data_IF_510940657356
#
_entry.id   IF_510940657356
#
_cell.length_a   1.000
_cell.length_b   1.000
_cell.length_c   1.000
_cell.angle_alpha   90.00
_cell.angle_beta   90.00
_cell.angle_gamma   90.00
#
_symmetry.space_group_name_H-M   'P 1'
#
loop_
_entity.id
_entity.type
_entity.pdbx_description
1 polymer ?
#
# COMPACT_ATOMS: atom_id res chain seq x y z
N UNK A 1 -0.33 3.76 0.23
CA UNK A 1 -0.27 3.09 -0.55
C UNK A 1 -0.90 3.47 -1.86
N UNK A 2 -1.87 3.78 -1.98
CA UNK A 2 -1.99 4.93 -3.54
C UNK A 2 -1.17 5.15 -4.11
N UNK A 3 -0.02 5.94 -3.80
CA UNK A 3 0.96 6.67 -4.20
C UNK A 3 2.17 5.75 -4.50
N UNK A 4 1.93 4.78 -3.91
CA UNK A 4 3.34 3.56 -4.02
C UNK A 4 2.68 3.19 -5.85
N UNK A 5 1.00 2.81 -5.95
CA UNK A 5 0.80 2.27 -6.99
C UNK A 5 0.56 3.46 -8.15
N UNK A 6 0.98 4.95 -7.90
CA UNK A 6 0.95 5.92 -8.67
C UNK A 6 2.53 5.74 -9.40
N UNK A 7 3.14 5.28 -8.50
CA UNK A 7 4.78 5.13 -8.80
C UNK A 7 5.05 4.37 -9.62
N UNK A 8 4.65 3.02 -9.29
CA UNK A 8 4.57 1.54 -10.18
C UNK A 8 3.91 1.34 -11.34
N UNK A 9 2.74 2.69 -11.46
CA UNK A 9 2.11 2.66 -13.08
C UNK A 9 2.60 3.62 -13.83
N UNK A 10 3.29 4.27 -12.93
CA UNK A 10 4.71 5.40 -14.08
C UNK A 10 5.52 5.18 -14.40
N UNK A 11 6.50 4.59 -13.87
CA UNK A 11 7.47 3.34 -13.87
C UNK A 11 6.80 2.53 -15.14
N UNK A 12 5.70 1.25 -15.08
CA UNK A 12 5.04 0.89 -16.39
C UNK A 12 4.95 1.60 -17.70
N UNK A 13 4.03 2.50 -17.61
CA UNK A 13 3.51 3.49 -18.39
C UNK A 13 5.29 3.95 -19.22
N UNK A 14 5.89 4.41 -18.41
CA UNK A 14 7.48 5.04 -18.93
C UNK A 14 8.18 3.53 -19.92
N UNK A 15 7.75 2.49 -19.07
CA UNK A 15 8.43 1.32 -20.08
C UNK A 15 7.78 0.85 -20.94
N UNK A 16 6.98 1.03 -21.23
CA UNK A 16 5.86 1.23 -22.88
C UNK A 16 6.07 1.97 -23.87
N UNK A 17 5.86 3.36 -23.32
CA UNK A 17 6.32 4.65 -24.05
C UNK A 17 7.70 4.13 -24.87
N UNK A 18 8.67 4.11 -23.76
CA UNK A 18 10.34 4.08 -24.32
C UNK A 18 10.00 2.51 -25.42
N UNK A 19 9.76 1.93 -25.66
CA UNK A 19 9.91 0.43 -26.19
C UNK A 19 8.90 1.06 -27.48
N UNK A 20 7.80 1.77 -27.25
CA UNK A 20 7.21 2.48 -28.60
C UNK A 20 7.87 3.40 -28.78
N UNK A 21 8.65 4.19 -28.37
CA UNK A 21 9.85 5.14 -29.15
C UNK A 21 10.63 4.82 -29.27
N UNK A 22 11.62 3.37 -29.32
CA UNK A 22 12.50 2.50 -29.65
C UNK A 22 11.97 2.31 -31.14
N UNK A 23 10.85 1.37 -31.41
CA UNK A 23 10.64 0.45 -32.12
C UNK A 23 10.38 1.82 -33.33
N UNK A 24 9.81 2.46 -33.03
CA UNK A 24 9.43 3.87 -33.95
C UNK A 24 10.47 3.92 -34.69
N UNK A 25 11.92 4.94 -33.54
CA UNK A 25 13.03 5.22 -34.56
C UNK A 25 13.81 4.03 -34.90
N UNK A 26 13.89 2.77 -34.86
CA UNK A 26 13.78 1.96 -35.74
C UNK A 26 13.74 1.64 -36.86
N UNK A 27 12.45 1.66 -37.07
CA UNK A 27 11.06 1.32 -38.47
C UNK A 27 11.45 3.18 -39.19
N UNK A 28 11.62 3.92 -38.69
CA UNK A 28 12.19 5.17 -39.04
C UNK A 28 13.56 5.08 -39.68
N UNK A 29 14.38 4.82 -39.26
CA UNK A 29 16.10 4.52 -39.56
C UNK A 29 16.00 3.71 -40.60
N UNK A 30 15.12 2.71 -40.67
CA UNK A 30 15.14 1.61 -41.42
C UNK A 30 14.29 1.84 -43.13
N UNK A 31 12.90 2.75 -43.15
CA UNK A 31 12.73 3.82 -44.14
C UNK A 31 13.55 4.38 -44.95
N UNK A 32 14.50 5.11 -43.69
CA UNK A 32 15.24 6.11 -44.72
C UNK A 32 16.24 5.47 -44.93
N UNK A 33 16.92 4.49 -44.70
CA UNK A 33 18.08 3.03 -45.31
C UNK A 33 17.22 2.99 -46.59
N UNK A 34 16.13 2.17 -46.88
CA UNK A 34 15.69 1.61 -47.57
C UNK A 34 15.31 2.49 -48.92
N UNK A 35 16.43 3.06 -50.14
CA UNK A 35 15.77 3.72 -51.21
C UNK A 35 15.57 5.25 -50.36
N UNK A 36 15.77 6.03 -48.72
CA UNK A 36 15.80 6.86 -48.10
C UNK A 36 17.23 8.06 -48.49
N UNK A 37 17.17 8.82 -47.84
CA UNK A 37 18.29 9.65 -47.21
C UNK A 37 19.74 9.31 -47.11
N UNK A 38 19.53 7.98 -46.33
CA UNK A 38 20.53 7.29 -46.12
C UNK A 38 20.69 6.07 -46.71
N UNK A 39 20.16 5.94 -47.98
CA UNK A 39 20.64 4.28 -49.17
C UNK A 39 21.89 4.07 -48.82
N UNK A 40 22.71 4.84 -48.44
CA UNK A 40 24.54 4.21 -48.63
C UNK A 40 24.41 3.50 -47.43
N UNK A 41 23.86 3.42 -46.18
CA UNK A 41 23.82 2.88 -45.06
C UNK A 41 23.43 1.03 -45.45
N UNK A 42 23.74 0.15 -44.95
CA UNK A 42 23.12 -1.15 -44.56
C UNK A 42 22.37 -1.28 -43.14
N UNK A 43 20.89 -1.98 -43.15
CA UNK A 43 20.45 -2.47 -42.23
C UNK A 43 21.16 -2.71 -40.75
N UNK A 44 22.33 -3.46 -41.29
CA UNK A 44 23.16 -3.68 -39.97
C UNK A 44 23.47 -2.66 -39.20
N UNK A 45 24.07 -1.66 -40.25
CA UNK A 45 24.51 -0.35 -39.57
C UNK A 45 24.00 0.79 -38.93
N UNK A 46 22.43 0.54 -39.05
CA UNK A 46 21.74 0.84 -37.93
C UNK A 46 21.49 0.24 -36.56
N UNK A 47 21.57 -1.29 -37.21
CA UNK A 47 21.35 -1.86 -35.62
C UNK A 47 22.73 -1.72 -34.40
N UNK A 48 23.75 -1.66 -35.52
CA UNK A 48 25.08 -1.40 -34.81
C UNK A 48 24.90 -0.01 -33.79
N UNK A 49 24.54 1.37 -34.77
CA UNK A 49 24.10 2.42 -34.44
C UNK A 49 23.54 2.57 -32.90
N UNK A 50 22.30 2.00 -32.95
CA UNK A 50 21.22 1.74 -32.11
C UNK A 50 21.50 1.51 -30.85
N UNK A 51 22.51 -0.01 -31.11
CA UNK A 51 22.73 -0.79 -30.21
C UNK A 51 24.26 0.43 -29.15
N UNK A 52 24.99 1.10 -29.98
CA UNK A 52 25.96 1.54 -29.44
C UNK A 52 25.14 2.72 -28.16
N UNK A 53 24.55 2.95 -28.97
CA UNK A 53 23.60 4.52 -27.27
C UNK A 53 22.80 3.70 -26.57
N UNK A 54 22.06 2.39 -26.63
CA UNK A 54 21.23 1.41 -25.85
C UNK A 54 22.07 0.99 -24.94
N UNK A 55 21.60 1.34 -23.54
CA UNK A 55 22.39 0.34 -22.51
C UNK A 55 21.53 -0.92 -22.03
N UNK A 56 20.44 -1.24 -23.10
CA UNK A 56 20.08 -2.81 -23.01
C UNK A 56 19.61 -3.33 -24.07
N UNK A 57 19.09 -4.63 -24.25
CA UNK A 57 18.09 -4.95 -25.84
C UNK A 57 17.56 -6.21 -25.21
N UNK A 58 16.28 -6.36 -24.75
CA UNK A 58 15.66 -6.98 -24.16
C UNK A 58 14.24 -7.65 -24.68
N UNK A 59 13.95 -8.95 -25.54
CA UNK A 59 13.20 -8.62 -26.34
C UNK A 59 13.41 -9.07 -27.44
N UNK A 60 14.29 -8.29 -28.31
CA UNK A 60 14.62 -7.39 -29.80
C UNK A 60 14.12 -5.75 -29.64
N UNK A 61 14.12 -5.51 -28.44
CA UNK A 61 14.03 -3.66 -28.03
C UNK A 61 15.43 -3.39 -27.32
N UNK A 62 15.75 -2.42 -27.82
CA UNK A 62 16.60 -1.69 -27.44
C UNK A 62 16.47 -0.80 -26.48
N UNK A 63 16.64 -0.65 -25.50
CA UNK A 63 16.25 0.34 -24.04
C UNK A 63 17.29 1.28 -23.67
N UNK A 64 16.96 2.30 -23.47
CA UNK A 64 18.07 3.53 -22.91
C UNK A 64 18.16 3.83 -21.54
N UNK A 65 17.39 2.96 -20.46
CA UNK A 65 17.50 2.60 -19.26
C UNK A 65 18.06 1.04 -19.16
N UNK A 66 18.87 0.85 -17.79
CA UNK A 66 18.78 -0.77 -17.25
C UNK A 66 17.55 -1.16 -17.03
N UNK A 67 16.70 -1.97 -17.99
CA UNK A 67 15.59 -2.82 -17.30
C UNK A 67 15.35 -3.41 -16.32
N UNK A 68 16.37 -4.38 -15.76
CA UNK A 68 16.47 -5.26 -14.76
C UNK A 68 16.12 -4.12 -13.49
N UNK A 69 16.72 -3.47 -13.51
CA UNK A 69 16.79 -2.31 -12.26
C UNK A 69 15.32 -1.74 -12.26
N UNK A 70 14.70 -1.53 -13.47
CA UNK A 70 13.65 -0.90 -13.39
C UNK A 70 12.49 -1.89 -12.51
N UNK A 71 12.84 -3.11 -13.75
CA UNK A 71 11.66 -4.43 -13.15
C UNK A 71 11.63 -4.65 -11.51
N UNK A 72 13.40 -4.87 -11.15
CA UNK A 72 13.64 -5.09 -9.48
C UNK A 72 13.08 -3.76 -8.67
N UNK A 73 13.08 -2.57 -9.35
CA UNK A 73 12.34 -1.38 -8.51
C UNK A 73 10.87 -1.64 -8.03
N UNK A 74 10.46 -1.83 -9.71
CA UNK A 74 8.59 -2.45 -9.43
C UNK A 74 8.33 -3.29 -8.80
N UNK A 75 9.30 -4.90 -8.24
CA UNK A 75 8.83 -5.27 -7.61
C UNK A 75 8.82 -5.05 -5.67
N UNK A 76 10.29 -4.50 -5.93
CA UNK A 76 10.14 -4.02 -4.33
C UNK A 76 9.17 -2.85 -3.86
N UNK A 77 8.32 -1.91 -4.91
CA UNK A 77 7.73 -1.44 -4.22
C UNK A 77 6.14 -1.75 -4.10
N UNK A 78 5.85 -3.05 -5.05
CA UNK A 78 4.67 -3.61 -4.86
C UNK A 78 5.28 -4.53 -3.28
N UNK A 79 6.22 -4.60 -2.80
CA UNK A 79 6.27 -5.56 -1.76
C UNK A 79 5.91 -4.81 -0.42
N UNK A 80 6.72 -3.67 -0.43
CA UNK A 80 5.83 -2.08 0.32
C UNK A 80 4.74 -2.25 0.23
N UNK A 81 3.97 -1.87 -0.75
CA UNK A 81 2.64 -1.37 -0.56
C UNK A 81 1.89 -2.67 0.07
N UNK A 82 2.42 -4.20 -0.20
CA UNK A 82 1.43 -5.15 0.29
C UNK A 82 1.72 -5.06 2.00
N UNK A 83 3.27 -4.85 2.49
CA UNK A 83 3.21 -4.70 3.83
C UNK A 83 3.06 -3.60 4.09
N UNK A 84 2.84 -2.19 4.08
CA UNK A 84 1.83 -1.10 4.55
C UNK A 84 0.39 -1.55 4.85
N UNK A 85 0.22 -1.93 3.46
CA UNK A 85 -1.41 -2.98 3.71
C UNK A 85 -1.68 -3.47 4.74
N UNK A 86 -0.72 -4.73 4.88
CA UNK A 86 -0.95 -5.44 5.79
C UNK A 86 -0.33 -5.04 7.43
N UNK A 87 -0.01 -3.70 7.45
CA UNK A 87 0.07 -3.18 8.45
C UNK A 87 -0.59 -2.03 8.88
N UNK A 88 -1.45 -1.68 8.16
CA UNK A 88 -2.74 -0.89 8.11
C UNK A 88 -3.49 -1.87 8.65
N UNK A 89 -4.05 -2.96 8.32
CA UNK A 89 -4.94 -3.94 9.05
C UNK A 89 -4.42 -4.21 10.11
N UNK A 90 -3.36 -4.44 10.57
CA UNK A 90 -3.02 -4.46 12.12
C UNK A 90 -3.60 -3.32 12.98
N UNK A 91 -3.39 -2.50 12.46
CA UNK A 91 -3.75 -1.05 13.46
C UNK A 91 -5.23 -1.00 13.43
N UNK A 92 -5.71 -1.45 12.75
CA UNK A 92 -7.01 -1.16 12.60
C UNK A 92 -8.13 -2.49 13.68
N UNK A 93 -7.20 -3.79 13.30
CA UNK A 93 -7.71 -4.88 14.56
C UNK A 93 -7.38 -4.36 15.71
N UNK A 94 -5.90 -3.99 16.38
CA UNK A 94 -5.52 -3.64 17.33
C UNK A 94 -6.55 -2.68 17.92
N UNK A 95 -7.11 -1.28 17.32
CA UNK A 95 -8.10 -0.21 17.32
C UNK A 95 -9.12 -0.44 17.80
N UNK A 96 -9.75 -1.48 16.89
CA UNK A 96 -11.05 -2.31 17.57
C UNK A 96 -10.94 -3.35 18.92
N UNK A 97 -10.55 -3.84 18.59
CA UNK A 97 -9.78 -4.59 20.09
C UNK A 97 -9.73 -4.12 21.05
N UNK A 98 -9.53 -2.94 21.16
CA UNK A 98 -8.95 -1.84 22.48
C UNK A 98 -10.20 -1.20 22.52
N UNK A 99 -11.23 -0.62 22.00
CA UNK A 99 -12.40 -0.26 21.84
C UNK A 99 -13.52 -1.11 22.38
N UNK A 100 -13.18 -2.29 21.99
CA UNK A 100 -14.01 -3.23 22.53
C UNK A 100 -13.89 -3.73 23.98
N UNK A 101 -12.27 -4.23 24.74
CA UNK A 101 -12.14 -3.90 25.64
C UNK A 101 -12.50 -2.88 26.77
N UNK A 102 -12.23 -1.51 26.25
CA UNK A 102 -13.11 -0.49 26.82
C UNK A 102 -14.30 -0.55 27.01
N UNK A 103 -15.11 -1.26 26.13
CA UNK A 103 -16.56 -1.16 26.67
C UNK A 103 -16.85 -2.21 27.72
N UNK A 104 -15.98 -3.45 26.77
CA UNK A 104 -16.49 -4.39 28.30
C UNK A 104 -15.85 -4.04 29.53
N UNK A 105 -14.94 -3.35 29.60
CA UNK A 105 -14.45 -2.80 31.06
C UNK A 105 -15.52 -1.77 31.74
N UNK A 106 -15.84 -1.17 31.19
CA UNK A 106 -17.35 0.10 31.13
C UNK A 106 -18.04 -0.58 31.44
N UNK A 107 -18.81 -1.56 31.29
CA UNK A 107 -20.09 -2.33 31.51
C UNK A 107 -19.50 -3.12 32.78
N UNK A 108 -18.24 -3.92 33.21
CA UNK A 108 -18.25 -3.93 34.35
C UNK A 108 -17.58 -3.52 35.31
N UNK A 109 -17.25 -1.76 35.50
CA UNK A 109 -17.24 -1.05 35.92
C UNK A 109 -18.60 -0.20 36.72
N UNK A 110 -19.87 -0.16 35.61
CA UNK A 110 -21.35 -0.05 36.16
C UNK A 110 -21.93 -1.00 36.69
N UNK A 111 -21.52 -2.40 36.34
CA UNK A 111 -21.94 -3.24 37.26
C UNK A 111 -21.17 -2.89 38.53
N UNK A 112 -20.38 -3.57 38.42
CA UNK A 112 -19.66 -3.23 39.79
C UNK A 112 -20.13 -2.17 40.67
N UNK A 113 -20.25 -0.55 40.67
CA UNK A 113 -21.02 0.36 41.20
C UNK A 113 -22.28 0.16 41.49
N UNK A 114 -22.98 -0.28 39.88
CA UNK A 114 -24.68 -0.52 40.51
C UNK A 114 -25.06 -1.12 41.90
N UNK A 115 -24.13 -2.64 42.13
CA UNK A 115 -24.38 -3.66 43.16
C UNK A 115 -24.09 -3.02 44.08
N UNK A 116 -22.81 -2.35 44.41
CA UNK A 116 -22.47 -1.42 45.41
C UNK A 116 -23.17 -0.41 46.56
N UNK A 117 -23.82 -0.08 45.25
CA UNK A 117 -24.53 1.33 45.63
C UNK A 117 -26.13 0.29 46.13
N UNK A 118 -26.88 -0.41 45.24
CA UNK A 118 -27.47 -0.75 45.24
C UNK A 118 -27.64 -1.88 46.99
N UNK A 119 -26.22 -2.32 47.48
CA UNK A 119 -25.99 -2.79 48.43
C UNK A 119 -26.17 -2.38 49.62
N UNK A 120 -25.49 -0.94 49.63
CA UNK A 120 -25.15 0.01 50.64
C UNK A 120 -26.51 0.36 51.03
N UNK A 121 -27.46 1.10 49.88
CA UNK A 121 -29.01 1.37 50.13
C UNK A 121 -29.74 0.68 50.71
N UNK A 122 -29.52 -0.88 50.66
CA UNK A 122 -30.73 -2.04 51.01
C UNK A 122 -29.63 -2.10 52.44
N UNK A 123 -28.79 -2.02 53.13
CA UNK A 123 -27.96 -2.17 54.75
C UNK A 123 -28.25 -0.56 55.32
N UNK A 124 -28.62 0.28 54.23
CA UNK A 124 -28.97 1.92 55.00
C UNK A 124 -30.24 1.45 55.39
N UNK A 125 -31.13 0.99 54.27
CA UNK A 125 -32.81 1.13 55.11
C UNK A 125 -32.91 -0.13 55.64
N UNK A 126 -31.89 -1.27 55.84
CA UNK A 126 -32.06 -2.01 56.83
C UNK A 126 -31.87 -1.21 58.46
N UNK A 127 -30.87 -0.62 58.62
CA UNK A 127 -30.49 0.20 59.54
C UNK A 127 -31.39 0.90 59.97
N UNK A 128 -32.02 2.02 59.29
CA UNK A 128 -33.13 2.83 59.22
C UNK A 128 -34.25 2.19 60.25
N UNK A 129 -34.77 0.91 59.53
CA UNK A 129 -35.94 0.15 60.22
C UNK A 129 -35.04 -0.45 61.75
N UNK A 130 -34.10 -0.84 62.01
CA UNK A 130 -33.86 -1.35 63.29
C UNK A 130 -34.24 -0.29 64.12
N UNK A 131 -33.60 1.02 63.80
CA UNK A 131 -33.62 2.30 64.49
C UNK A 131 -34.61 2.99 65.07
N UNK A 132 -35.83 2.55 63.94
CA UNK A 132 -37.21 2.93 64.52
C UNK A 132 -37.81 2.01 65.33
N UNK A 133 -37.17 1.26 65.12
CA UNK A 133 -37.82 0.23 66.08
C UNK A 133 -37.44 0.18 67.89
N UNK A 134 -36.66 0.52 67.62
CA UNK A 134 -35.92 1.03 69.21
C UNK A 134 -36.43 2.30 69.85
N UNK A 135 -36.91 2.98 68.99
CA UNK A 135 -37.75 4.10 69.48
C UNK A 135 -38.99 4.52 70.01
N UNK A 136 -39.72 3.11 70.13
CA UNK A 136 -40.52 2.83 70.21
C UNK A 136 -41.07 2.18 71.61
N UNK A 137 -40.08 1.96 72.34
CA UNK A 137 -39.90 1.44 73.88
C UNK A 137 -40.42 2.50 75.10
#
# INVERSE_FOLDING_TARGET
>A
AEDISKVIRALEDFREDEARDMKKLQRELEDATFGGEYDLLMASEIDDAIQEVAVHKREGIYRLHNDDLTVELIENLRLHQKELLTFSDAIGRAAYEMQRNDQEAGQDLARFLGGTVGALKASASALGSQLASFGKG
#
